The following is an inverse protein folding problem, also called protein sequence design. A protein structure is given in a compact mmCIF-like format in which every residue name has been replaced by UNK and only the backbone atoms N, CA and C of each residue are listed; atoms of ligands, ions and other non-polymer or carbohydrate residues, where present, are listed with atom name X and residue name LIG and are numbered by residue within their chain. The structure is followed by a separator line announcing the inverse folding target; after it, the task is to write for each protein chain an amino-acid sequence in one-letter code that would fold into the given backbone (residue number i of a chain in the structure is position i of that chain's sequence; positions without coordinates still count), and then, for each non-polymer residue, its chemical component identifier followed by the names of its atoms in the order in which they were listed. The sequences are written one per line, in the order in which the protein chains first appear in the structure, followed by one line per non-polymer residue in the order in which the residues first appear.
data_IF_332403931739
#
_entry.id   IF_332403931739
#
_cell.length_a   1.000
_cell.length_b   1.000
_cell.length_c   1.000
_cell.angle_alpha   90.00
_cell.angle_beta   90.00
_cell.angle_gamma   90.00
#
_symmetry.space_group_name_H-M   'P 1'
#
loop_
_entity.id
_entity.type
_entity.pdbx_description
1 polymer ?
#
# COMPACT_ATOMS: atom_id res chain seq x y z
N UNK A 1 -6.06 1.06 -27.53
CA UNK A 1 -6.02 1.07 -26.61
C UNK A 1 -5.67 -0.22 -25.28
N UNK A 2 -4.77 0.42 -24.33
CA UNK A 2 -4.60 -1.20 -23.74
C UNK A 2 -5.85 -1.45 -22.55
N UNK A 3 -6.13 -2.32 -22.44
CA UNK A 3 -7.36 -2.97 -21.30
C UNK A 3 -6.19 -3.22 -20.18
N UNK A 4 -6.55 -2.58 -19.29
CA UNK A 4 -6.33 -2.39 -17.35
C UNK A 4 -6.58 -3.22 -16.60
N UNK A 5 -8.23 -3.64 -17.15
CA UNK A 5 -8.84 -4.05 -16.18
C UNK A 5 -8.49 -5.80 -15.54
N UNK A 6 -8.72 -5.99 -14.42
CA UNK A 6 -7.77 -7.49 -13.78
C UNK A 6 -6.44 -7.41 -14.32
N UNK A 7 -6.07 -6.51 -14.21
CA UNK A 7 -4.60 -6.21 -14.22
C UNK A 7 -4.28 -5.90 -12.64
N UNK A 8 -3.04 -6.52 -12.19
CA UNK A 8 -2.18 -6.35 -10.81
C UNK A 8 -1.06 -5.61 -10.51
N UNK A 9 -1.50 -4.10 -9.89
CA UNK A 9 -0.19 -3.39 -9.19
C UNK A 9 -0.08 -3.76 -8.08
N UNK A 10 1.42 -3.86 -7.84
CA UNK A 10 0.99 -3.71 -6.26
C UNK A 10 2.06 -2.05 -5.65
N UNK A 11 1.91 -1.50 -4.91
CA UNK A 11 2.83 -0.08 -4.61
C UNK A 11 3.00 -0.60 -3.06
N UNK A 12 4.42 -0.17 -3.29
CA UNK A 12 5.54 -0.24 -1.16
C UNK A 12 5.16 1.68 -1.10
N UNK A 13 4.96 2.09 0.10
CA UNK A 13 5.32 2.98 0.67
C UNK A 13 6.17 2.59 1.68
N UNK A 14 6.61 3.26 1.51
CA UNK A 14 8.17 3.59 2.64
C UNK A 14 8.33 4.73 3.57
N UNK A 15 7.37 6.18 2.74
CA UNK A 15 7.19 7.44 3.19
C UNK A 15 6.77 7.47 4.36
N UNK A 16 6.62 8.33 5.10
CA UNK A 16 5.80 9.27 6.31
C UNK A 16 4.33 9.55 5.51
N UNK A 17 3.19 9.62 6.35
CA UNK A 17 2.10 10.36 5.88
C UNK A 17 2.34 11.77 5.63
N UNK A 18 3.21 12.67 6.06
CA UNK A 18 3.49 13.98 6.03
C UNK A 18 3.81 14.15 4.56
N UNK A 19 4.86 13.10 4.02
CA UNK A 19 6.22 13.12 3.01
C UNK A 19 5.07 13.15 1.51
N UNK A 20 5.15 14.13 0.93
CA UNK A 20 4.72 13.83 -0.45
C UNK A 20 4.56 12.73 -1.24
N UNK A 21 5.49 11.96 -0.70
CA UNK A 21 5.64 10.31 -1.73
C UNK A 21 4.38 9.50 -0.94
N UNK A 22 3.94 9.60 0.09
CA UNK A 22 2.70 8.77 0.92
C UNK A 22 1.90 9.44 -0.32
N UNK A 23 1.41 11.03 -0.65
CA UNK A 23 0.06 11.08 -1.29
C UNK A 23 -0.10 10.77 -2.87
N UNK A 24 1.53 10.44 -3.05
CA UNK A 24 1.46 9.81 -4.51
C UNK A 24 1.01 8.65 -4.67
N UNK A 25 1.30 8.10 -3.65
CA UNK A 25 1.32 6.79 -4.17
C UNK A 25 -0.36 6.38 -3.60
N UNK A 26 -0.82 7.07 -2.64
CA UNK A 26 -2.30 6.72 -2.78
C UNK A 26 -3.05 8.10 -4.03
N UNK A 27 -2.33 9.03 -4.41
CA UNK A 27 -2.98 9.00 -5.81
C UNK A 27 -3.09 8.04 -7.14
N UNK A 28 -1.60 7.28 -7.20
CA UNK A 28 -1.71 6.24 -7.99
C UNK A 28 -2.74 4.92 -7.88
N UNK A 29 -2.90 4.64 -6.61
CA UNK A 29 -4.13 3.48 -6.15
C UNK A 29 -5.24 3.66 -6.29
N UNK A 30 -5.50 5.28 -6.25
CA UNK A 30 -6.86 5.34 -6.28
C UNK A 30 -6.65 5.71 -8.16
N UNK A 31 -6.36 6.23 -9.25
CA UNK A 31 -6.30 6.24 -10.21
C UNK A 31 -5.88 4.51 -10.67
N UNK A 32 -5.44 3.97 -10.52
CA UNK A 32 -5.47 2.31 -10.50
C UNK A 32 -6.84 1.46 -10.53
N UNK A 33 -7.45 2.05 -8.85
CA UNK A 33 -8.67 1.65 -8.74
C UNK A 33 -10.07 1.45 -9.85
N UNK A 34 -9.67 2.85 -10.06
CA UNK A 34 -10.46 3.83 -11.14
C UNK A 34 -10.43 3.12 -12.67
N UNK A 35 -9.70 2.56 -13.08
CA UNK A 35 -9.32 1.99 -14.24
C UNK A 35 -9.37 0.35 -14.03
N UNK A 36 -10.03 0.04 -13.00
CA UNK A 36 -10.39 -1.85 -12.93
C UNK A 36 -9.00 -2.47 -12.14
N UNK A 37 -8.25 -2.12 -12.12
CA UNK A 37 -7.28 -2.43 -11.61
C UNK A 37 -6.69 -2.74 -10.47
N UNK A 38 -6.60 -4.24 -10.39
CA UNK A 38 -6.59 -4.67 -8.75
C UNK A 38 -5.55 -3.95 -7.99
N UNK A 39 -5.85 -3.38 -6.70
CA UNK A 39 -4.38 -2.66 -6.28
C UNK A 39 -3.75 -3.59 -4.82
N UNK A 40 -3.16 -3.96 -4.56
CA UNK A 40 -2.27 -4.11 -3.28
C UNK A 40 -1.33 -3.07 -2.89
N UNK A 41 -1.51 -2.77 -1.16
CA UNK A 41 -0.47 -1.71 -1.05
C UNK A 41 0.15 -2.09 0.04
N UNK A 42 1.46 -1.89 0.07
CA UNK A 42 1.82 -2.70 1.12
C UNK A 42 2.88 -1.11 1.84
N UNK A 43 2.48 -0.83 3.30
CA UNK A 43 3.09 0.25 4.20
C UNK A 43 4.53 -0.28 4.67
N UNK A 44 5.33 0.14 4.74
CA UNK A 44 6.62 -0.27 5.31
C UNK A 44 7.41 0.83 5.83
N UNK A 45 8.41 0.70 7.08
CA UNK A 45 9.28 1.91 7.75
C UNK A 45 7.81 3.01 8.16
N UNK A 46 8.51 4.07 7.82
CA UNK A 46 7.43 5.36 8.27
C UNK A 46 5.93 5.66 7.64
N UNK A 47 5.82 4.56 6.97
CA UNK A 47 4.50 4.47 6.16
C UNK A 47 3.58 3.69 6.98
N UNK A 48 3.89 3.18 8.10
CA UNK A 48 3.19 2.13 8.78
C UNK A 48 2.37 3.40 9.83
N UNK A 49 3.36 4.45 10.22
CA UNK A 49 2.19 5.86 10.77
C UNK A 49 0.80 6.06 10.12
N UNK A 50 0.62 5.57 8.70
CA UNK A 50 -0.92 6.39 8.31
C UNK A 50 -1.69 5.45 7.48
N UNK A 51 -1.69 3.81 8.49
CA UNK A 51 -2.25 2.67 8.44
C UNK A 51 -3.40 2.86 8.36
N UNK A 52 -3.81 3.69 9.32
CA UNK A 52 -5.00 4.38 10.05
C UNK A 52 -5.72 5.87 9.35
N UNK A 53 -5.05 6.46 8.29
CA UNK A 53 -5.37 7.07 7.57
C UNK A 53 -6.94 7.51 7.03
N UNK A 54 -7.72 8.65 6.97
CA UNK A 54 -8.95 8.28 6.74
C UNK A 54 -8.74 8.08 4.90
N UNK A 55 -8.14 8.96 4.27
CA UNK A 55 -8.12 8.39 2.84
C UNK A 55 -7.79 7.12 2.75
N UNK A 56 -6.64 6.46 3.46
CA UNK A 56 -6.05 5.18 3.15
C UNK A 56 -7.37 3.87 3.36
N UNK A 57 -8.02 4.17 4.20
CA UNK A 57 -9.07 2.91 4.74
C UNK A 57 -9.96 3.70 4.08
N UNK A 58 -10.43 4.87 3.53
CA UNK A 58 -11.90 4.85 2.02
C UNK A 58 -10.64 3.70 1.22
N UNK A 59 -10.12 3.81 0.43
CA UNK A 59 -9.16 3.13 -0.53
C UNK A 59 -9.17 1.81 -0.22
N UNK A 60 -9.05 0.93 0.83
CA UNK A 60 -9.71 -0.48 1.41
C UNK A 60 -10.81 -0.49 1.18
N UNK A 61 -11.74 0.41 1.73
CA UNK A 61 -12.92 -0.14 1.85
C UNK A 61 -13.43 0.27 -0.12
N UNK A 62 -12.76 0.87 -0.81
CA UNK A 62 -12.83 0.27 -2.29
C UNK A 62 -12.47 -0.58 -2.83
N UNK A 63 -12.13 -1.51 -2.19
CA UNK A 63 -11.46 -2.68 -2.59
C UNK A 63 -9.53 -3.13 -2.93
N UNK A 64 -8.83 -1.83 -2.38
CA UNK A 64 -7.46 -1.61 -2.29
C UNK A 64 -7.38 -3.02 -1.75
N UNK A 65 -6.45 -3.95 -1.24
CA UNK A 65 -5.55 -4.41 -0.56
C UNK A 65 -4.41 -4.19 0.09
N UNK A 66 -4.63 -3.62 1.32
CA UNK A 66 -4.27 -3.06 2.53
C UNK A 66 -3.42 -4.02 2.80
N UNK A 67 -1.90 -4.02 3.35
CA UNK A 67 -0.94 -4.78 3.50
C UNK A 67 0.18 -3.71 4.80
N UNK A 68 0.40 -4.04 6.14
CA UNK A 68 1.52 -3.43 6.70
C UNK A 68 3.06 -4.29 7.15
N UNK A 69 3.78 -3.63 7.27
CA UNK A 69 4.83 -4.54 8.04
C UNK A 69 4.93 -4.70 9.54
N UNK A 70 4.48 -5.54 9.98
CA UNK A 70 4.83 -6.40 11.42
C UNK A 70 5.85 -5.42 12.47
N UNK A 71 6.85 -5.66 11.64
CA UNK A 71 7.82 -5.43 12.45
C UNK A 71 8.47 -4.37 12.70
N UNK A 72 7.82 -2.87 11.29
CA UNK A 72 7.88 -1.91 11.51
C UNK A 72 6.75 -1.08 12.61
N UNK A 73 5.29 -1.75 12.40
CA UNK A 73 4.69 -1.24 13.41
C UNK A 73 4.98 -1.62 14.74
N UNK A 74 5.26 -2.68 15.30
CA UNK A 74 6.01 -3.02 16.55
C UNK A 74 7.09 -2.09 17.02
N UNK A 75 8.61 -1.87 15.69
CA UNK A 75 9.18 -0.84 16.51
C UNK A 75 8.68 0.44 16.86
N UNK A 76 7.36 0.73 16.26
CA UNK A 76 7.07 2.31 16.56
C UNK A 76 5.91 2.54 17.48
N UNK A 77 5.97 1.38 17.95
CA UNK A 77 4.35 1.30 19.26
C UNK A 77 3.32 1.37 18.86
N UNK A 78 2.79 1.07 17.31
CA UNK A 78 1.67 1.02 16.46
C UNK A 78 0.51 0.10 16.56
N UNK A 79 -0.42 -0.08 16.96
CA UNK A 79 -1.26 -1.20 17.07
C UNK A 79 -1.80 -1.90 16.28
N UNK A 80 -1.07 -3.40 15.77
CA UNK A 80 -1.80 -4.00 14.99
C UNK A 80 -3.41 -4.28 15.09
N UNK A 81 -3.95 -3.85 14.41
CA UNK A 81 -5.41 -3.88 13.89
C UNK A 81 -6.17 -4.57 13.01
N UNK A 82 -7.01 -4.26 12.79
CA UNK A 82 -7.85 -4.91 11.24
C UNK A 82 -7.73 -3.70 10.35
N UNK A 83 -7.29 -2.52 10.89
CA UNK A 83 -7.25 -1.44 9.49
C UNK A 83 -6.12 -1.76 8.26
N UNK A 84 -5.34 -2.96 8.71
CA UNK A 84 -4.29 -3.49 7.53
C UNK A 84 -3.73 -4.84 7.93
N UNK A 85 -3.79 -6.08 6.69
CA UNK A 85 -3.20 -6.73 7.10
C UNK A 85 -1.55 -7.15 7.60
N UNK A 86 -1.22 -6.98 8.70
CA UNK A 86 0.04 -7.08 9.11
C UNK A 86 0.75 -7.96 8.95
N UNK A 87 1.92 -8.30 8.18
CA UNK A 87 2.69 -9.61 7.80
C UNK A 87 4.03 -9.30 8.17
N UNK A 88 4.73 -10.10 7.82
CA UNK A 88 6.39 -10.31 7.44
C UNK A 88 6.71 -9.94 5.76
N UNK A 89 7.65 -9.35 5.70
CA UNK A 89 8.59 -8.66 4.51
C UNK A 89 8.30 -10.06 3.20
N UNK A 90 8.29 -11.21 3.41
CA UNK A 90 8.06 -11.98 2.56
C UNK A 90 6.36 -12.14 1.71
N UNK A 91 5.95 -11.13 1.78
CA UNK A 91 4.44 -11.21 1.30
C UNK A 91 5.08 -9.83 0.61
N UNK A 92 6.19 -9.00 0.31
CA UNK A 92 6.81 -8.38 -0.74
C UNK A 92 6.93 -9.04 -1.76
N UNK A 93 7.91 -9.76 -1.66
CA UNK A 93 8.26 -10.55 -2.53
C UNK A 93 7.17 -11.47 -3.45
N UNK A 94 6.11 -12.14 -2.71
CA UNK A 94 4.97 -12.58 -2.91
C UNK A 94 4.42 -11.55 -3.79
N UNK A 95 4.01 -10.18 -3.77
CA UNK A 95 3.13 -9.42 -4.38
C UNK A 95 4.06 -9.10 -5.66
N UNK A 96 5.47 -9.34 -5.92
CA UNK A 96 6.85 -8.55 -6.37
C UNK A 96 6.35 -9.82 -8.39
N UNK A 97 5.86 -10.91 -7.00
CA UNK A 97 5.84 -12.26 -8.29
C UNK A 97 4.76 -12.06 -8.66
N UNK A 98 3.15 -11.74 -8.14
CA UNK A 98 2.08 -12.05 -8.50
C UNK A 98 1.57 -11.13 -8.88
N UNK A 99 2.54 -10.03 -9.49
CA UNK A 99 1.79 -8.73 -9.89
C UNK A 99 1.99 -7.79 -11.31
N UNK A 100 1.70 -7.61 -12.07
CA UNK A 100 1.97 -6.76 -13.12
C UNK A 100 3.11 -5.81 -13.38
N UNK A 101 2.81 -5.32 -12.16
CA UNK A 101 3.69 -4.20 -11.77
C UNK A 101 4.24 -3.74 -10.58
N UNK A 102 5.26 -3.50 -10.00
CA UNK A 102 5.76 -2.81 -8.35
C UNK A 102 5.93 -2.02 -9.02
N UNK A 103 5.44 -0.63 -8.00
CA UNK A 103 6.22 0.74 -7.85
C UNK A 103 6.17 0.87 -6.41
N UNK A 104 7.53 1.49 -6.20
CA UNK A 104 7.64 2.04 -4.79
C UNK A 104 7.81 3.56 -4.84
N UNK A 105 7.60 4.25 -3.63
CA UNK A 105 7.09 5.20 -3.05
C UNK A 105 8.01 5.43 -2.06
N UNK A 106 8.85 6.06 -1.72
CA UNK A 106 10.26 6.11 -0.93
C UNK A 106 10.40 7.01 0.10
N UNK A 107 10.93 7.86 1.04
CA UNK A 107 11.40 9.10 1.11
C UNK A 107 12.87 9.20 1.67
N UNK A 108 13.25 10.02 0.50
CA UNK A 108 14.65 10.11 1.02
C UNK A 108 15.36 11.76 1.12
#
# INVERSE_FOLDING_TARGET
MIELRGKKLAILISAAPAHRNFLHGLSLAESALKAGVTVFLYCIDEAVFGVGDARLQELKARGVRLFACADAAQKRNILMTDAAVFSGLTVVNELIAATDRFVSFNQS
#
